data_IF_959863083923
#
_entry.id   IF_959863083923
#
_cell.length_a   1.000
_cell.length_b   1.000
_cell.length_c   1.000
_cell.angle_alpha   90.00
_cell.angle_beta   90.00
_cell.angle_gamma   90.00
#
_symmetry.space_group_name_H-M   'P 1'
#
loop_
_entity.id
_entity.type
_entity.pdbx_description
1 polymer ?
#
# COMPACT_ATOMS: atom_id res chain seq x y z
N UNK A 1 -5.38 -13.05 2.97
CA UNK A 1 -4.24 -13.73 2.53
C UNK A 1 -2.75 -13.13 2.29
N UNK A 2 -1.74 -12.80 3.07
CA UNK A 2 -0.69 -12.37 2.63
C UNK A 2 0.51 -13.20 2.38
N UNK A 3 0.96 -12.60 1.08
CA UNK A 3 2.17 -13.22 0.63
C UNK A 3 3.02 -12.54 0.18
N UNK A 4 4.46 -12.58 1.32
CA UNK A 4 5.80 -11.93 0.94
C UNK A 4 6.62 -12.61 0.57
N UNK A 5 7.24 -12.28 -0.40
CA UNK A 5 8.41 -12.30 -1.33
C UNK A 5 9.38 -11.72 -1.06
N UNK A 6 10.34 -12.34 -0.96
CA UNK A 6 12.27 -11.32 -0.74
C UNK A 6 12.99 -12.25 -1.82
N UNK A 7 13.14 -10.93 -2.27
CA UNK A 7 13.93 -11.52 -3.91
C UNK A 7 15.55 -10.79 -3.59
N UNK A 8 16.96 -11.37 -3.70
CA UNK A 8 18.35 -11.35 -3.60
C UNK A 8 18.23 -10.11 -2.07
N UNK A 9 17.54 -10.14 -0.99
CA UNK A 9 18.25 -9.77 0.10
C UNK A 9 18.73 -11.33 1.00
N UNK A 10 19.72 -10.66 2.03
CA UNK A 10 20.23 -10.93 3.10
C UNK A 10 18.85 -11.41 3.85
N UNK A 11 19.37 -12.78 4.68
CA UNK A 11 18.35 -13.84 5.35
C UNK A 11 17.86 -12.76 6.52
N UNK A 12 18.49 -12.09 7.31
CA UNK A 12 17.81 -11.20 8.18
C UNK A 12 17.46 -10.10 7.91
N UNK A 13 17.29 -9.11 7.21
CA UNK A 13 16.53 -8.39 6.33
C UNK A 13 14.80 -8.66 5.47
N UNK A 14 15.00 -10.05 5.45
CA UNK A 14 14.27 -11.16 4.77
C UNK A 14 13.15 -11.43 6.03
N UNK A 15 13.83 -11.64 6.43
CA UNK A 15 12.72 -12.45 7.94
C UNK A 15 12.37 -11.03 8.48
N UNK A 16 13.11 -9.87 9.12
CA UNK A 16 12.53 -8.81 9.86
C UNK A 16 11.60 -7.91 8.85
N UNK A 17 11.89 -8.27 7.28
CA UNK A 17 10.91 -7.38 6.60
C UNK A 17 9.76 -8.38 6.47
N UNK A 18 9.70 -9.39 6.79
CA UNK A 18 8.56 -10.68 6.69
C UNK A 18 7.73 -10.32 7.89
N UNK A 19 8.56 -9.75 9.03
CA UNK A 19 7.80 -9.91 10.36
C UNK A 19 7.35 -8.61 10.45
N UNK A 20 7.90 -6.92 10.10
CA UNK A 20 7.58 -5.69 9.84
C UNK A 20 6.17 -6.24 8.90
N UNK A 21 6.14 -7.11 8.21
CA UNK A 21 4.83 -6.98 7.27
C UNK A 21 3.76 -7.70 7.86
N UNK A 22 3.82 -8.50 8.75
CA UNK A 22 3.21 -9.63 9.49
C UNK A 22 2.44 -8.63 10.77
N UNK A 23 3.22 -7.83 11.65
CA UNK A 23 2.84 -7.02 12.19
C UNK A 23 2.44 -6.01 11.80
N UNK A 24 2.62 -5.02 10.92
CA UNK A 24 1.86 -4.09 10.26
C UNK A 24 0.53 -4.46 9.46
N UNK A 25 0.46 -5.77 9.12
CA UNK A 25 -1.30 -6.24 8.64
C UNK A 25 -2.08 -6.29 9.72
N UNK A 26 -1.91 -6.75 11.35
CA UNK A 26 -2.51 -7.09 12.19
C UNK A 26 -2.86 -5.74 13.08
N UNK A 27 -1.38 -4.86 13.02
CA UNK A 27 -1.78 -3.49 13.62
C UNK A 27 -2.87 -2.37 13.13
N UNK A 28 -2.64 -2.38 11.77
CA UNK A 28 -3.61 -1.40 10.75
C UNK A 28 -4.88 -1.91 10.06
N UNK A 29 -4.84 -3.51 9.58
CA UNK A 29 -5.85 -4.06 9.17
C UNK A 29 -7.31 -4.91 10.40
N UNK A 30 -8.59 -4.65 10.67
CA UNK A 30 -8.95 -4.70 11.27
C UNK A 30 -9.49 -6.39 10.87
N UNK A 31 -9.59 -7.39 12.24
CA UNK A 31 -9.70 -8.73 12.02
C UNK A 31 -10.56 -8.86 11.03
N UNK A 32 -11.82 -8.46 10.81
CA UNK A 32 -12.83 -9.54 10.25
C UNK A 32 -12.74 -8.55 8.62
N UNK A 33 -11.90 -7.61 8.25
CA UNK A 33 -10.84 -7.57 6.86
C UNK A 33 -9.88 -8.47 6.11
N UNK A 34 -8.99 -9.28 7.15
CA UNK A 34 -8.11 -9.53 7.24
C UNK A 34 -8.35 -10.77 6.26
N UNK A 35 -9.42 -11.60 6.09
CA UNK A 35 -9.54 -12.57 5.31
C UNK A 35 -10.04 -12.35 3.98
N UNK A 36 -10.24 -10.88 3.54
CA UNK A 36 -11.06 -10.46 2.44
C UNK A 36 -9.41 -9.62 1.54
N UNK A 37 -8.79 -9.08 2.66
CA UNK A 37 -7.39 -9.03 2.13
C UNK A 37 -6.50 -9.41 1.43
N UNK A 38 -6.14 -9.60 0.00
CA UNK A 38 -5.07 -10.09 -0.29
C UNK A 38 -3.83 -9.05 -0.99
N UNK A 39 -2.08 -9.45 -0.52
CA UNK A 39 -1.74 -8.76 -0.54
C UNK A 39 0.16 -9.64 -0.76
N UNK A 40 0.57 -9.27 -1.90
CA UNK A 40 1.70 -9.54 -2.54
C UNK A 40 2.60 -8.64 -2.23
N UNK A 41 3.21 -8.63 -1.91
CA UNK A 41 4.38 -7.61 -1.34
C UNK A 41 6.10 -8.13 -1.64
N UNK A 42 6.97 -8.27 -2.62
CA UNK A 42 7.85 -7.91 -2.90
C UNK A 42 9.07 -7.36 -2.39
N UNK A 43 9.83 -7.80 -1.60
CA UNK A 43 10.89 -6.49 -0.89
C UNK A 43 12.15 -7.17 -1.70
N UNK A 44 12.87 -6.43 -2.07
CA UNK A 44 14.26 -6.36 -2.95
C UNK A 44 15.82 -5.50 -3.11
N UNK A 45 16.39 -5.98 -2.95
CA UNK A 45 17.38 -5.16 -3.24
C UNK A 45 17.52 -4.08 -4.41
N UNK A 46 17.30 -4.14 -5.77
CA UNK A 46 16.99 -3.28 -6.57
C UNK A 46 16.24 -4.04 -7.59
N UNK A 47 15.19 -3.50 -8.03
CA UNK A 47 14.16 -3.78 -8.43
C UNK A 47 13.98 -3.26 -9.82
N UNK A 48 15.43 -3.18 -10.56
CA UNK A 48 15.41 -2.77 -11.85
C UNK A 48 15.80 -4.09 -12.10
N UNK A 49 16.84 -5.18 -11.12
CA UNK A 49 17.51 -6.74 -11.30
C UNK A 49 15.95 -7.85 -11.59
N UNK A 50 14.88 -7.45 -11.42
CA UNK A 50 13.59 -8.46 -11.80
C UNK A 50 12.93 -8.57 -12.83
N UNK A 51 13.09 -9.81 -13.21
CA UNK A 51 12.39 -10.30 -14.60
C UNK A 51 10.80 -10.00 -14.46
N UNK A 52 10.63 -9.05 -16.28
CA UNK A 52 9.73 -7.95 -16.09
C UNK A 52 8.34 -8.24 -15.58
N UNK A 53 8.07 -9.63 -15.71
CA UNK A 53 6.90 -10.85 -15.50
C UNK A 53 6.72 -10.69 -13.88
N UNK A 54 7.99 -10.43 -13.17
CA UNK A 54 7.76 -10.49 -11.30
C UNK A 54 7.58 -9.08 -11.12
N UNK A 55 7.54 -8.03 -11.98
CA UNK A 55 7.37 -6.86 -11.44
C UNK A 55 5.80 -6.62 -11.04
N UNK A 56 5.53 -7.26 -9.73
CA UNK A 56 4.21 -6.75 -9.09
C UNK A 56 4.01 -5.61 -8.99
N UNK A 57 3.23 -5.01 -10.20
CA UNK A 57 3.29 -3.77 -10.66
C UNK A 57 2.90 -2.71 -9.26
N UNK A 58 3.66 -1.70 -9.10
CA UNK A 58 3.59 -0.40 -8.81
C UNK A 58 2.14 0.09 -8.57
N UNK A 59 1.42 0.80 -8.01
CA UNK A 59 -0.08 1.02 -6.96
C UNK A 59 -0.35 1.71 -8.54
N UNK A 60 0.28 2.02 -9.42
CA UNK A 60 -0.28 2.88 -10.54
C UNK A 60 -0.92 1.97 -11.76
N UNK A 61 -1.17 0.75 -12.09
CA UNK A 61 -1.50 0.17 -12.90
C UNK A 61 -2.67 -0.52 -12.71
N UNK A 62 -3.43 -1.02 -11.17
CA UNK A 62 -4.45 -1.62 -11.07
C UNK A 62 -5.54 -0.94 -10.09
N UNK A 63 -4.96 0.26 -9.59
CA UNK A 63 -5.76 1.35 -8.87
C UNK A 63 -7.07 1.48 -9.17
N UNK A 64 -7.60 0.85 -10.28
CA UNK A 64 -8.55 1.05 -11.00
C UNK A 64 -10.24 0.03 -10.51
N UNK A 65 -11.22 0.52 -9.87
CA UNK A 65 -12.31 0.03 -9.45
C UNK A 65 -13.13 0.77 -11.25
N UNK A 66 -12.70 0.29 -12.30
CA UNK A 66 -13.64 0.55 -13.63
C UNK A 66 -14.94 0.60 -13.18
N UNK A 67 -15.47 1.84 -12.75
CA UNK A 67 -17.20 2.12 -13.10
C UNK A 67 -17.70 1.40 -13.80
N UNK A 68 -17.99 0.18 -13.25
CA UNK A 68 -18.82 -0.86 -14.70
C UNK A 68 -19.82 -0.21 -14.92
N UNK A 69 -19.89 0.49 -16.71
CA UNK A 69 -20.49 1.22 -16.91
C UNK A 69 -22.07 0.33 -17.40
N UNK A 70 -22.80 -0.78 -16.55
CA UNK A 70 -23.90 -1.68 -16.93
C UNK A 70 -24.73 -1.46 -15.72
N UNK A 71 -24.92 -0.04 -14.97
CA UNK A 71 -25.71 0.68 -13.81
C UNK A 71 -26.37 1.94 -14.75
N UNK A 72 -27.41 1.78 -15.67
CA UNK A 72 -28.33 2.97 -15.88
C UNK A 72 -28.81 3.75 -14.96
N UNK A 73 -28.91 3.49 -13.70
CA UNK A 73 -29.63 4.33 -12.72
C UNK A 73 -28.95 4.75 -11.51
N UNK A 74 -27.29 3.71 -11.13
CA UNK A 74 -26.36 4.77 -10.21
C UNK A 74 -25.19 4.78 -10.63
N UNK A 75 -24.61 6.30 -10.23
CA UNK A 75 -23.42 6.34 -10.46
C UNK A 75 -22.73 5.82 -9.30
N UNK A 76 -22.27 4.30 -9.92
CA UNK A 76 -21.28 3.71 -8.51
C UNK A 76 -20.74 4.46 -7.19
N UNK A 77 -20.47 4.71 -6.62
CA UNK A 77 -19.82 4.54 -5.48
C UNK A 77 -18.70 4.21 -5.44
N UNK A 78 -17.39 4.44 -5.78
CA UNK A 78 -16.12 3.38 -5.84
C UNK A 78 -16.23 2.20 -4.73
N UNK A 79 -15.56 1.40 -4.80
CA UNK A 79 -15.80 0.30 -3.88
C UNK A 79 -14.14 0.16 -3.23
N UNK A 80 -13.85 -0.07 -1.71
CA UNK A 80 -12.53 -0.35 -1.11
C UNK A 80 -11.69 -1.65 -2.17
N UNK A 81 -10.41 -1.30 -2.12
CA UNK A 81 -9.89 -2.24 -2.99
C UNK A 81 -9.01 -3.27 -2.00
N UNK A 82 -8.66 -4.71 -2.41
CA UNK A 82 -9.04 -5.64 -1.51
C UNK A 82 -7.89 -6.44 -2.03
N UNK A 83 -7.30 -6.30 -2.87
CA UNK A 83 -6.46 -7.18 -3.69
C UNK A 83 -5.23 -6.03 -4.55
N UNK A 84 -3.94 -6.31 -3.81
CA UNK A 84 -2.60 -5.49 -3.74
C UNK A 84 -1.05 -6.40 -4.45
N UNK A 85 -0.53 -5.84 -5.30
CA UNK A 85 0.14 -6.49 -6.01
C UNK A 85 1.77 -5.30 -5.88
N UNK A 86 2.53 -5.68 -5.13
CA UNK A 86 3.25 -4.35 -4.83
C UNK A 86 5.01 -4.75 -4.49
N UNK A 87 5.92 -3.79 -5.27
CA UNK A 87 7.46 -4.28 -4.96
C UNK A 87 8.19 -2.92 -4.65
N UNK A 88 8.64 -2.70 -3.49
CA UNK A 88 9.82 -2.28 -2.67
C UNK A 88 11.42 -2.26 -2.36
N UNK A 89 11.88 -1.67 -3.16
CA UNK A 89 13.33 -1.61 -2.65
C UNK A 89 13.41 -1.33 -1.27
N UNK A 90 14.54 -1.72 -0.77
CA UNK A 90 14.99 -1.70 0.41
C UNK A 90 15.85 -0.17 0.46
N UNK A 91 15.75 -0.23 1.34
CA UNK A 91 16.84 1.24 2.04
C UNK A 91 18.00 0.85 2.68
N UNK A 92 18.76 2.19 2.59
CA UNK A 92 20.24 1.43 2.71
C UNK A 92 19.88 1.24 3.98
N UNK A 93 19.67 1.88 5.37
CA UNK A 93 19.32 1.89 6.96
C UNK A 93 17.94 1.06 6.98
N UNK A 94 18.17 -0.52 7.56
CA UNK A 94 16.87 -1.41 7.57
C UNK A 94 15.79 -0.83 8.46
N UNK A 95 15.81 0.59 9.18
CA UNK A 95 14.99 1.17 10.25
C UNK A 95 14.38 1.93 9.03
N UNK A 96 14.32 2.96 8.16
CA UNK A 96 14.16 3.22 6.87
C UNK A 96 13.33 2.32 5.84
N UNK A 97 13.56 1.33 5.85
CA UNK A 97 13.03 -0.13 4.95
C UNK A 97 11.61 -0.23 5.92
N UNK A 98 11.90 -0.18 6.85
CA UNK A 98 10.77 -0.38 8.22
C UNK A 98 9.74 0.37 7.80
N UNK A 99 9.97 2.31 7.87
CA UNK A 99 9.49 3.05 7.88
C UNK A 99 8.56 2.80 6.64
N UNK A 100 9.42 2.55 5.65
CA UNK A 100 9.11 2.57 4.09
C UNK A 100 7.74 1.34 4.21
N UNK A 101 7.90 0.15 4.85
CA UNK A 101 6.65 -0.88 5.04
C UNK A 101 5.55 -0.37 5.48
N UNK A 102 5.80 0.23 6.69
CA UNK A 102 4.75 0.77 7.46
C UNK A 102 4.10 1.86 6.74
N UNK A 103 4.81 2.80 6.22
CA UNK A 103 3.60 3.66 5.02
C UNK A 103 3.10 2.95 3.85
N UNK A 104 3.71 1.81 3.16
CA UNK A 104 2.74 0.55 2.21
C UNK A 104 1.75 0.47 2.95
N UNK A 105 1.59 -0.09 4.57
CA UNK A 105 0.53 -0.79 5.25
C UNK A 105 -0.62 0.29 5.44
N UNK A 106 -0.17 1.51 5.56
CA UNK A 106 -1.20 2.60 5.98
C UNK A 106 -2.09 2.76 5.07
N UNK A 107 -1.38 2.87 4.04
CA UNK A 107 -1.71 3.11 2.44
C UNK A 107 -2.71 2.27 2.23
N UNK A 108 -2.81 0.85 2.04
CA UNK A 108 -3.37 -0.18 2.29
C UNK A 108 -4.48 -0.53 3.24
N UNK A 109 -4.31 -0.16 4.16
CA UNK A 109 -5.40 0.65 5.37
C UNK A 109 -6.10 1.21 4.73
N UNK A 110 -5.67 2.29 4.16
CA UNK A 110 -6.74 3.40 3.53
C UNK A 110 -7.66 2.93 2.55
N UNK A 111 -6.81 1.67 1.43
CA UNK A 111 -7.22 1.64 0.23
C UNK A 111 -8.78 0.46 0.34
N UNK A 112 -8.26 0.03 1.14
CA UNK A 112 -9.20 -1.07 1.88
C UNK A 112 -10.46 -1.58 2.90
N UNK A 113 -10.30 0.04 3.44
CA UNK A 113 -11.43 0.23 4.31
C UNK A 113 -12.43 1.14 3.70
N UNK A 114 -11.84 1.83 2.29
CA UNK A 114 -12.67 3.46 1.56
C UNK A 114 -12.30 4.37 2.02
N UNK A 115 -11.44 4.71 2.97
CA UNK A 115 -10.97 5.82 3.02
C UNK A 115 -10.53 6.53 2.14
N UNK A 116 -9.77 5.94 1.32
CA UNK A 116 -9.23 6.29 -0.06
C UNK A 116 -9.41 5.76 -1.09
N UNK A 117 -9.93 6.13 -2.03
CA UNK A 117 -10.42 5.27 -3.48
C UNK A 117 -9.85 5.99 -4.37
N UNK A 118 -9.66 5.30 -5.39
CA UNK A 118 -9.13 5.94 -6.79
C UNK A 118 -9.56 5.12 -7.69
N UNK A 119 -10.11 6.14 -8.47
CA UNK A 119 -11.16 5.53 -9.97
C UNK A 119 -10.25 6.09 -11.39
N UNK A 120 -10.66 5.17 -12.21
CA UNK A 120 -9.98 6.11 -13.55
C UNK A 120 -11.46 5.68 -14.29
N UNK A 121 -11.62 6.36 -15.38
CA UNK A 121 -12.66 6.37 -16.57
C UNK A 121 -12.06 5.29 -17.47
N UNK A 122 -12.47 4.54 -17.60
CA UNK A 122 -12.05 3.36 -18.80
C UNK A 122 -11.38 3.96 -20.61
N UNK A 123 -11.25 5.33 -20.95
CA UNK A 123 -10.83 5.77 -21.23
C UNK A 123 -9.19 5.99 -21.18
N UNK A 124 -8.39 5.91 -22.44
CA UNK A 124 -6.70 5.59 -22.14
C UNK A 124 -6.05 6.25 -21.65
N UNK A 125 -6.77 7.58 -21.61
CA UNK A 125 -6.13 9.09 -20.81
C UNK A 125 -7.05 9.85 -19.55
N UNK A 126 -8.21 8.98 -19.51
CA UNK A 126 -8.54 9.72 -18.10
C UNK A 126 -7.83 9.94 -17.12
N UNK A 127 -7.94 10.90 -16.08
CA UNK A 127 -7.16 11.05 -14.82
C UNK A 127 -7.75 10.46 -14.13
N UNK A 128 -6.89 10.13 -13.28
CA UNK A 128 -7.40 9.35 -11.69
C UNK A 128 -8.13 9.98 -10.75
N UNK A 129 -9.15 9.94 -10.21
CA UNK A 129 -9.70 10.70 -9.40
C UNK A 129 -9.85 10.04 -7.99
N UNK A 130 -9.12 10.99 -7.20
CA UNK A 130 -9.20 10.67 -5.79
C UNK A 130 -10.68 10.83 -5.08
N UNK A 131 -10.77 9.61 -4.18
CA UNK A 131 -11.68 9.97 -3.02
C UNK A 131 -11.18 10.08 -1.56
N UNK A 132 -11.83 10.69 -0.67
CA UNK A 132 -11.47 10.89 0.44
C UNK A 132 -12.30 10.16 1.62
N UNK A 133 -12.67 9.83 2.65
CA UNK A 133 -13.61 9.60 3.02
C UNK A 133 -15.29 9.44 3.04
N UNK A 134 -15.22 8.74 1.26
CA UNK A 134 -16.68 9.30 0.86
C UNK A 134 -16.99 10.29 -0.10
N UNK A 135 -16.16 11.35 0.29
CA UNK A 135 -16.21 12.55 -0.51
C UNK A 135 -15.24 12.60 -1.91
N UNK A 136 -15.88 12.89 -3.16
CA UNK A 136 -14.87 12.78 -4.22
C UNK A 136 -14.27 13.74 -4.17
N UNK A 137 -12.83 14.25 -4.67
CA UNK A 137 -12.11 15.20 -4.20
C UNK A 137 -11.70 15.51 -5.86
N UNK A 138 -10.71 15.74 -6.11
CA UNK A 138 -10.21 16.24 -7.69
C UNK A 138 -9.52 14.79 -8.34
N UNK A 139 -8.81 15.12 -9.03
CA UNK A 139 -7.71 14.66 -10.25
C UNK A 139 -7.04 14.51 -9.42
N UNK A 140 -5.90 13.33 -8.83
CA UNK A 140 -4.78 13.05 -7.77
C UNK A 140 -3.79 13.96 -8.31
N UNK A 141 -3.48 13.97 -9.49
CA UNK A 141 -2.34 14.90 -10.24
C UNK A 141 -2.50 16.34 -9.81
N UNK A 142 -3.97 16.89 -9.59
CA UNK A 142 -4.24 18.41 -9.66
C UNK A 142 -4.36 18.53 -7.92
N UNK A 143 -4.27 17.41 -6.96
CA UNK A 143 -4.01 17.96 -5.61
C UNK A 143 -2.55 17.73 -5.24
N UNK A 144 -2.03 18.64 -4.44
CA UNK A 144 -0.86 18.86 -4.65
C UNK A 144 -0.42 18.23 -3.17
N UNK A 145 0.94 17.42 -3.13
CA UNK A 145 0.93 16.13 -2.36
C UNK A 145 0.88 17.12 -0.72
N UNK A 146 1.39 18.06 -0.13
CA UNK A 146 1.01 18.58 0.78
C UNK A 146 -0.48 18.32 1.35
N UNK A 147 -1.72 18.73 0.32
CA UNK A 147 -3.01 18.77 0.62
C UNK A 147 -3.65 17.58 0.55
N UNK A 148 -3.06 16.37 0.21
CA UNK A 148 -3.42 15.22 0.41
C UNK A 148 -3.52 14.77 1.69
N UNK A 149 -5.03 14.34 1.81
CA UNK A 149 -5.21 13.69 3.44
C UNK A 149 -4.23 12.17 3.59
N UNK A 150 -4.13 11.35 2.73
CA UNK A 150 -3.46 10.07 3.05
C UNK A 150 -2.21 10.33 3.14
N UNK A 151 -1.54 11.40 2.94
CA UNK A 151 -0.12 11.51 2.83
C UNK A 151 0.06 12.55 3.91
N UNK A 152 -0.76 13.27 5.10
CA UNK A 152 -0.80 13.64 6.60
C UNK A 152 -0.68 12.39 7.36
N UNK A 153 -2.00 12.26 6.89
CA UNK A 153 -1.92 10.25 7.76
C UNK A 153 -0.73 9.44 7.71
N UNK A 154 -0.10 9.74 6.91
CA UNK A 154 1.22 8.55 6.59
C UNK A 154 2.12 9.44 6.88
N UNK A 155 2.32 10.63 7.05
CA UNK A 155 3.52 11.26 7.33
C UNK A 155 3.64 11.37 9.10
N UNK A 156 2.24 10.97 9.85
CA UNK A 156 2.11 11.19 11.03
C UNK A 156 1.96 10.04 11.97
N UNK A 157 1.66 8.84 11.00
CA UNK A 157 1.58 7.04 11.94
C UNK A 157 2.87 5.89 11.36
N UNK A 158 3.40 6.55 10.06
CA UNK A 158 4.10 5.68 9.65
C UNK A 158 5.41 5.63 10.47
N UNK A 159 6.07 6.92 11.25
CA UNK A 159 7.39 6.91 12.06
C UNK A 159 6.87 6.30 13.67
N UNK A 160 5.49 6.19 13.80
CA UNK A 160 4.79 5.69 15.50
C UNK A 160 4.88 4.22 15.12
N UNK A 161 4.71 3.57 13.89
CA UNK A 161 4.18 2.13 13.49
C UNK A 161 5.68 1.60 13.62
N UNK A 162 6.75 1.96 13.28
CA UNK A 162 8.07 1.65 12.80
C UNK A 162 8.58 1.51 13.85
N UNK A 163 8.47 3.28 14.84
CA UNK A 163 8.93 2.67 16.00
C UNK A 163 8.50 1.88 17.18
N UNK A 164 7.38 1.63 16.77
CA UNK A 164 6.81 0.83 17.85
C UNK A 164 7.26 -0.90 17.48
N UNK A 165 7.50 -0.94 15.78
CA UNK A 165 7.95 -2.27 15.32
C UNK A 165 9.15 -2.40 16.12
N UNK A 166 10.18 -1.77 15.70
CA UNK A 166 11.64 -1.27 16.06
C UNK A 166 11.85 -2.15 17.46
N UNK A 167 11.31 -0.97 18.63
CA UNK A 167 11.30 -1.47 19.71
C UNK A 167 10.90 -2.62 20.60
N UNK A 168 9.95 -3.29 19.64
CA UNK A 168 9.41 -4.62 20.02
C UNK A 168 9.95 -6.28 19.40
N UNK A 169 10.92 -5.76 18.46
CA UNK A 169 11.59 -6.50 17.73
C UNK A 169 12.94 -6.64 17.25
N UNK A 170 13.35 -5.41 17.39
CA UNK A 170 14.71 -5.00 17.27
C UNK A 170 15.65 -4.64 17.82
N UNK A 171 15.66 -4.37 19.23
CA UNK A 171 16.07 -4.34 20.39
C UNK A 171 17.65 -4.57 20.99
N UNK A 172 17.45 -5.98 20.58
CA UNK A 172 18.53 -6.80 21.06
C UNK A 172 19.53 -7.07 19.64
N UNK A 173 19.26 -5.95 18.52
CA UNK A 173 19.65 -6.40 17.18
C UNK A 173 20.95 -4.98 16.89
N UNK A 174 20.82 -3.97 18.09
CA UNK A 174 21.59 -2.66 17.97
C UNK A 174 22.44 -2.76 19.13
#
# INVERSE_FOLDING_TARGET
MITFYVLNLDPMTAEIGQTACAYFHNRVIAPYQQPKLKVDLGLVNDPTELPPSIRLNLPNADALSAINSSSLFRKSLPQPRQDFQLIMSRRTKLENTIESLAEIWIHIASLSTGRLMLTQEPKSKAPIIAWWLGKKLAPIDDIPMADRPWEKDKVELSPQLADEFISLFMKDLT
#
